data_IF_749304250390
#
_entry.id   IF_749304250390
#
_cell.length_a   1.000
_cell.length_b   1.000
_cell.length_c   1.000
_cell.angle_alpha   90.00
_cell.angle_beta   90.00
_cell.angle_gamma   90.00
#
_symmetry.space_group_name_H-M   'P 1'
#
loop_
_entity.id
_entity.type
_entity.pdbx_description
1 polymer ?
#
# COMPACT_ATOMS: atom_id res chain seq x y z
N UNK A 1 11.89 39.43 2.95
CA UNK A 1 12.35 38.08 3.64
C UNK A 1 11.72 37.20 3.03
N UNK A 2 11.76 36.40 2.02
CA UNK A 2 11.29 35.51 1.15
C UNK A 2 11.98 34.21 1.22
N UNK A 3 11.43 33.15 2.19
CA UNK A 3 12.28 31.86 2.27
C UNK A 3 11.28 31.05 2.62
N UNK A 4 10.34 30.52 1.76
CA UNK A 4 9.08 29.35 1.95
C UNK A 4 9.30 28.77 0.69
N UNK A 5 9.94 29.10 -0.26
CA UNK A 5 9.63 28.45 -1.72
C UNK A 5 10.82 26.64 -1.51
N UNK A 6 10.34 25.93 -2.09
CA UNK A 6 10.16 24.57 -2.31
C UNK A 6 11.03 23.63 -1.46
N UNK A 7 10.56 23.20 -0.08
CA UNK A 7 10.92 22.11 0.14
C UNK A 7 9.89 21.24 -0.27
N UNK A 8 9.80 20.44 -1.01
CA UNK A 8 9.56 19.12 -1.04
C UNK A 8 9.74 17.72 -0.51
N UNK A 9 9.29 17.92 0.70
CA UNK A 9 9.67 16.49 1.90
C UNK A 9 9.31 15.42 0.82
N UNK A 10 10.60 14.71 1.14
CA UNK A 10 10.73 13.17 0.59
C UNK A 10 9.65 12.39 0.85
N UNK A 11 8.68 12.55 1.95
CA UNK A 11 7.75 12.02 2.71
C UNK A 11 6.50 11.97 1.13
N UNK A 12 6.42 12.74 0.65
CA UNK A 12 5.28 13.42 -0.53
C UNK A 12 5.72 12.36 -1.96
N UNK A 13 6.84 12.70 -2.28
CA UNK A 13 6.68 11.12 -2.83
C UNK A 13 6.78 10.04 -3.03
N UNK A 14 7.26 9.63 -2.05
CA UNK A 14 7.10 8.26 -0.91
C UNK A 14 5.35 7.91 -1.04
N UNK A 15 4.06 9.00 -1.05
CA UNK A 15 2.36 8.63 -1.27
C UNK A 15 2.35 7.66 -2.65
N UNK A 16 3.50 8.78 -3.22
CA UNK A 16 3.13 8.49 -5.10
C UNK A 16 2.96 7.04 -5.39
N UNK A 17 4.16 7.04 -4.90
CA UNK A 17 4.99 5.12 -5.09
C UNK A 17 3.74 4.20 -4.67
N UNK A 18 4.05 4.71 -3.34
CA UNK A 18 2.96 3.74 -2.68
C UNK A 18 1.34 3.25 -3.36
N UNK A 19 1.07 4.31 -3.57
CA UNK A 19 -0.49 4.46 -4.16
C UNK A 19 -0.38 3.40 -5.41
N UNK A 20 0.54 3.79 -6.30
CA UNK A 20 1.32 3.00 -7.54
C UNK A 20 1.18 1.56 -7.62
N UNK A 21 1.78 0.91 -6.06
CA UNK A 21 2.21 0.12 -6.02
C UNK A 21 0.54 -0.86 -5.67
N UNK A 22 -0.32 0.25 -5.26
CA UNK A 22 -1.84 -0.19 -4.99
C UNK A 22 -2.60 -0.08 -6.18
N UNK A 23 -2.27 0.20 -7.49
CA UNK A 23 -2.99 0.33 -8.74
C UNK A 23 -3.45 1.19 -8.83
N UNK A 24 -3.54 2.47 -7.37
CA UNK A 24 -4.24 3.94 -7.82
C UNK A 24 -3.57 4.90 -8.45
N UNK A 25 -3.79 4.27 -10.02
CA UNK A 25 -3.25 5.44 -10.70
C UNK A 25 -4.00 6.55 -10.65
N UNK A 26 -5.21 6.87 -10.69
CA UNK A 26 -5.64 8.03 -10.87
C UNK A 26 -5.89 9.01 -9.48
N UNK A 27 -5.43 8.33 -8.18
CA UNK A 27 -4.84 9.02 -7.15
C UNK A 27 -3.37 9.35 -7.30
N UNK A 28 -2.35 8.80 -7.37
CA UNK A 28 -1.24 8.88 -7.92
C UNK A 28 -1.10 10.38 -8.13
N UNK A 29 -1.63 10.34 -10.18
CA UNK A 29 -1.68 11.86 -10.55
C UNK A 29 -1.78 12.96 -9.97
N UNK A 30 -3.19 12.93 -9.12
CA UNK A 30 -3.68 14.09 -8.54
C UNK A 30 -3.07 14.48 -7.12
N UNK A 31 -2.46 13.14 -6.66
CA UNK A 31 -1.61 13.72 -5.88
C UNK A 31 0.02 14.03 -5.98
N UNK A 32 -0.43 14.05 -7.25
CA UNK A 32 1.22 14.41 -8.18
C UNK A 32 1.25 15.56 -8.56
N UNK A 33 -0.13 16.17 -9.02
CA UNK A 33 -0.44 17.37 -9.31
C UNK A 33 -0.91 18.46 -7.97
N UNK A 34 -1.02 17.67 -7.08
CA UNK A 34 -1.13 18.61 -5.71
C UNK A 34 0.14 18.63 -5.06
N UNK A 35 0.87 18.14 -5.24
CA UNK A 35 2.61 18.14 -4.81
C UNK A 35 3.09 19.51 -5.88
N UNK A 36 3.14 19.15 -6.91
CA UNK A 36 3.13 20.37 -7.98
C UNK A 36 2.65 21.54 -7.87
N UNK A 37 1.70 21.57 -6.96
CA UNK A 37 0.88 23.29 -6.56
C UNK A 37 1.44 23.45 -5.09
N UNK A 38 1.73 22.77 -4.32
CA UNK A 38 2.25 23.33 -3.06
C UNK A 38 1.24 23.41 -1.87
N UNK A 39 0.17 22.78 -2.13
CA UNK A 39 -1.00 22.95 -1.02
C UNK A 39 -0.58 23.03 0.25
N UNK A 40 -0.76 23.65 0.79
CA UNK A 40 -0.29 23.43 2.14
C UNK A 40 -1.21 23.08 3.21
N UNK A 41 -2.50 22.05 2.67
CA UNK A 41 -3.35 21.53 2.88
C UNK A 41 -3.21 20.32 2.61
N UNK A 42 -2.17 19.78 1.83
CA UNK A 42 -1.39 18.25 1.35
C UNK A 42 -0.72 17.68 2.70
N UNK A 43 0.60 18.97 2.55
CA UNK A 43 1.37 18.84 3.83
C UNK A 43 0.70 18.18 4.94
N UNK A 44 -0.20 18.95 5.41
CA UNK A 44 -0.91 18.80 6.47
C UNK A 44 -1.48 17.15 6.94
N UNK A 45 -2.10 16.77 5.76
CA UNK A 45 -2.60 15.46 5.28
C UNK A 45 -1.61 14.05 5.16
N UNK A 46 -0.17 14.62 4.72
CA UNK A 46 0.96 13.54 4.41
C UNK A 46 1.03 12.59 5.75
N UNK A 47 1.05 12.70 6.92
CA UNK A 47 0.99 11.68 7.56
C UNK A 47 0.28 10.71 8.05
N UNK A 48 -1.31 11.36 7.50
CA UNK A 48 -2.30 10.35 8.08
C UNK A 48 -2.71 9.60 6.75
N UNK A 49 -2.30 9.81 5.58
CA UNK A 49 -2.32 9.70 4.15
C UNK A 49 -0.77 8.12 4.68
N UNK A 50 -0.08 8.55 5.11
CA UNK A 50 0.95 7.79 5.22
C UNK A 50 0.64 6.52 6.32
N UNK A 51 -0.52 6.63 6.93
CA UNK A 51 -0.50 5.71 7.65
C UNK A 51 -1.56 4.95 7.23
N UNK A 52 -2.40 5.30 6.32
CA UNK A 52 -4.00 4.74 5.53
C UNK A 52 -3.21 3.81 4.60
N UNK A 53 -2.42 4.50 3.95
CA UNK A 53 -1.43 3.70 3.26
C UNK A 53 -0.93 2.45 3.54
N UNK A 54 -0.02 2.45 4.93
CA UNK A 54 0.70 1.09 5.21
C UNK A 54 -0.40 0.42 5.78
N UNK A 55 -1.66 0.73 6.01
CA UNK A 55 -2.90 0.07 6.58
C UNK A 55 -3.33 -0.98 5.44
N UNK A 56 -3.77 0.11 4.05
CA UNK A 56 -3.81 -0.81 3.68
C UNK A 56 -3.04 -1.71 2.31
N UNK A 57 -2.03 -2.00 2.70
CA UNK A 57 -1.07 -2.54 2.01
C UNK A 57 -0.88 -3.76 2.77
N UNK A 58 -1.23 -4.04 4.13
CA UNK A 58 -1.22 -5.08 5.09
C UNK A 58 -2.44 -5.18 5.55
N UNK A 59 -3.73 -5.14 4.86
CA UNK A 59 -4.79 -5.74 4.98
C UNK A 59 -4.64 -6.47 3.29
N UNK A 60 -4.09 -6.06 2.53
CA UNK A 60 -3.79 -6.54 0.98
C UNK A 60 -2.86 -7.38 1.18
N UNK A 61 -2.15 -7.65 2.08
CA UNK A 61 -1.34 -9.14 2.23
C UNK A 61 -1.94 -10.42 2.49
N UNK A 62 -2.87 -9.70 3.56
CA UNK A 62 -3.70 -10.77 4.60
C UNK A 62 -4.30 -11.25 3.53
N UNK A 63 -5.37 -10.50 2.90
CA UNK A 63 -6.39 -11.02 1.75
C UNK A 63 -6.31 -11.59 0.52
N UNK A 64 -4.68 -11.90 0.53
CA UNK A 64 -3.95 -12.20 -0.94
C UNK A 64 -3.52 -13.62 -0.20
N UNK A 65 -3.39 -13.88 0.89
CA UNK A 65 -2.68 -15.26 1.37
C UNK A 65 -3.67 -16.04 1.76
N UNK A 66 -4.68 -15.47 2.40
CA UNK A 66 -6.17 -15.98 2.86
C UNK A 66 -6.73 -16.74 1.87
N UNK A 67 -7.04 -15.78 0.00
CA UNK A 67 -7.15 -16.21 -1.26
C UNK A 67 -6.07 -17.10 -1.19
N UNK A 68 -4.83 -17.68 -1.67
CA UNK A 68 -4.04 -18.58 -1.67
C UNK A 68 -4.16 -19.51 -1.35
N UNK A 69 -4.48 -19.70 0.30
CA UNK A 69 -5.12 -20.79 0.95
C UNK A 69 -6.07 -21.46 0.69
N UNK A 70 -6.77 -20.19 0.86
CA UNK A 70 -8.72 -20.78 0.49
C UNK A 70 -8.53 -21.64 -1.37
N UNK A 71 -7.49 -21.41 -2.53
CA UNK A 71 -7.51 -22.15 -3.62
C UNK A 71 -7.15 -23.05 -3.72
N UNK A 72 -5.83 -22.73 -3.06
CA UNK A 72 -4.94 -24.12 -2.91
C UNK A 72 -5.96 -25.39 -1.91
N UNK A 73 -6.97 -24.99 -1.58
CA UNK A 73 -7.85 -26.14 -0.19
C UNK A 73 -7.06 -26.79 0.67
N UNK A 74 -5.80 -25.94 1.33
CA UNK A 74 -5.08 -26.26 2.24
C UNK A 74 -6.33 -26.25 3.64
N UNK A 75 -6.47 -27.28 4.05
CA UNK A 75 -7.02 -27.71 5.43
C UNK A 75 -6.39 -26.64 6.63
N UNK A 76 -7.15 -25.80 7.00
CA UNK A 76 -6.64 -24.86 8.22
C UNK A 76 -6.09 -25.39 9.68
N UNK A 77 -6.08 -26.72 9.63
CA UNK A 77 -5.49 -27.57 10.73
C UNK A 77 -5.29 -29.53 10.16
N UNK A 78 -4.11 -28.98 9.75
CA UNK A 78 -3.42 -30.29 9.65
C UNK A 78 -1.95 -30.17 9.68
N UNK A 79 -1.96 -30.53 10.78
CA UNK A 79 -0.11 -30.87 11.62
C UNK A 79 0.34 -31.83 10.32
N UNK A 80 1.69 -31.24 10.52
CA UNK A 80 2.82 -31.46 9.51
C UNK A 80 3.40 -32.84 9.49
N UNK A 81 3.00 -33.70 10.54
CA UNK A 81 3.78 -35.17 9.75
C UNK A 81 2.38 -35.77 9.65
N UNK A 82 1.01 -35.48 9.30
CA UNK A 82 0.16 -36.64 8.62
C UNK A 82 -0.12 -35.49 7.44
N UNK A 83 0.62 -34.66 6.71
CA UNK A 83 0.45 -34.11 5.12
C UNK A 83 0.80 -35.53 3.93
N UNK A 84 0.27 -35.93 3.58
CA UNK A 84 0.36 -36.84 2.22
C UNK A 84 0.31 -36.38 0.57
N UNK A 85 1.17 -36.01 0.11
CA UNK A 85 1.50 -34.94 -1.04
C UNK A 85 1.51 -35.97 -2.24
N UNK A 86 0.09 -36.66 -2.53
CA UNK A 86 -0.32 -37.26 -3.52
C UNK A 86 -0.91 -36.88 -4.49
N UNK A 87 -1.30 -35.53 -4.22
CA UNK A 87 -1.87 -34.67 -5.28
C UNK A 87 -1.85 -33.43 -5.41
N UNK A 88 -0.74 -32.55 -4.95
CA UNK A 88 -0.80 -31.13 -5.84
C UNK A 88 -0.71 -31.10 -7.30
N UNK A 89 -1.39 -30.85 -8.16
CA UNK A 89 -1.48 -30.37 -9.35
C UNK A 89 -0.43 -29.19 -9.52
#
# INVERSE_FOLDING_TARGET
MLEAAMRHDPASGAIVIMLRSLKMYGMAQAVTDLIEQGAPAFESAVPILTQLLKAEVAEREVRSIAYHMKVARFPAYKDLPNFDCKRCI
#
